data_IF_849766926865
#
_entry.id   IF_849766926865
#
_cell.length_a   1.000
_cell.length_b   1.000
_cell.length_c   1.000
_cell.angle_alpha   90.00
_cell.angle_beta   90.00
_cell.angle_gamma   90.00
#
_symmetry.space_group_name_H-M   'P 1'
#
loop_
_entity.id
_entity.type
_entity.pdbx_description
1 polymer ?
#
# COMPACT_ATOMS: atom_id res chain seq x y z
N UNK A 1 31.12 12.56 6.87
CA UNK A 1 29.63 12.23 6.57
C UNK A 1 28.31 13.73 6.90
N UNK A 2 27.40 13.83 5.98
CA UNK A 2 26.59 14.91 6.47
C UNK A 2 25.71 14.22 7.67
N UNK A 3 25.44 15.19 8.44
CA UNK A 3 24.62 14.27 9.78
C UNK A 3 23.25 14.23 8.71
N UNK A 4 22.54 12.87 9.09
CA UNK A 4 21.13 12.64 8.87
C UNK A 4 20.42 13.26 9.46
N UNK A 5 18.73 13.45 9.14
CA UNK A 5 17.87 14.07 9.91
C UNK A 5 16.76 13.14 11.30
N UNK A 6 17.42 11.56 11.05
CA UNK A 6 16.85 10.63 11.87
C UNK A 6 17.84 9.71 12.15
N UNK A 7 17.27 8.78 13.15
CA UNK A 7 18.16 7.29 14.18
C UNK A 7 18.22 6.40 12.58
N UNK A 8 19.25 5.87 12.87
CA UNK A 8 19.93 4.90 12.05
C UNK A 8 19.63 3.85 12.79
N UNK A 9 18.90 2.82 12.37
CA UNK A 9 18.46 1.47 13.06
C UNK A 9 20.52 0.81 13.34
N UNK A 10 20.52 0.28 14.82
CA UNK A 10 21.73 -0.76 15.34
C UNK A 10 22.22 -1.84 14.30
N UNK A 11 21.09 -2.28 13.30
CA UNK A 11 21.20 -3.49 12.64
C UNK A 11 21.83 -2.37 10.69
N UNK A 12 22.16 -1.40 10.86
CA UNK A 12 22.46 -0.55 9.73
C UNK A 12 23.47 0.64 10.18
N UNK A 13 24.01 0.79 10.80
CA UNK A 13 24.76 1.80 11.31
C UNK A 13 26.31 1.28 11.43
N UNK A 14 26.55 -0.08 11.25
CA UNK A 14 28.11 -0.70 10.63
C UNK A 14 28.39 -0.41 9.10
N UNK A 15 26.87 -0.60 8.57
CA UNK A 15 27.52 -0.40 6.96
C UNK A 15 27.82 1.44 6.81
N UNK A 16 27.36 2.09 7.75
CA UNK A 16 27.41 3.37 7.11
C UNK A 16 29.14 4.02 7.64
N UNK A 17 29.70 3.38 9.15
CA UNK A 17 30.84 3.84 9.64
C UNK A 17 31.68 3.26 8.57
N UNK A 18 31.48 2.25 7.62
CA UNK A 18 32.52 1.41 7.76
C UNK A 18 32.95 1.72 5.56
N UNK A 19 31.58 2.59 5.17
CA UNK A 19 31.07 3.21 3.89
C UNK A 19 32.28 4.02 3.40
N UNK A 20 33.01 4.80 4.12
CA UNK A 20 34.42 5.27 4.01
C UNK A 20 35.06 4.48 3.69
N UNK A 21 35.22 3.34 4.28
CA UNK A 21 36.51 2.72 3.90
C UNK A 21 36.61 1.91 2.67
N UNK A 22 35.18 1.29 2.58
CA UNK A 22 35.25 0.67 1.29
C UNK A 22 33.46 0.76 0.80
N UNK A 23 33.60 1.55 -0.09
CA UNK A 23 32.00 1.82 -0.54
C UNK A 23 31.58 0.91 -1.50
N UNK A 24 32.19 0.51 -3.08
CA UNK A 24 31.83 -0.83 -3.40
C UNK A 24 30.92 -1.77 -2.78
N UNK A 25 32.26 -2.07 -1.96
CA UNK A 25 32.26 -3.82 -1.09
C UNK A 25 30.54 -3.77 0.20
N UNK A 26 30.29 -2.44 0.47
CA UNK A 26 29.12 -2.36 1.32
C UNK A 26 28.08 -1.74 0.97
N UNK A 27 28.33 -1.16 -0.48
CA UNK A 27 27.30 -1.15 -1.41
C UNK A 27 26.33 -2.74 -1.88
N UNK A 28 27.27 -3.49 -1.63
CA UNK A 28 27.01 -4.64 -2.40
C UNK A 28 26.09 -6.00 -1.26
N UNK A 29 27.27 -5.58 0.03
CA UNK A 29 26.82 -6.20 1.08
C UNK A 29 25.43 -6.02 1.55
N UNK A 30 25.25 -4.73 1.43
CA UNK A 30 24.00 -4.33 1.31
C UNK A 30 23.04 -4.56 1.21
N UNK A 31 23.13 -4.24 -0.35
CA UNK A 31 21.76 -4.97 -1.19
C UNK A 31 21.86 -6.14 -0.97
N UNK A 32 22.69 -6.80 -0.69
CA UNK A 32 22.16 -8.35 -0.40
C UNK A 32 21.83 -8.36 0.76
N UNK A 33 21.82 -7.80 1.90
CA UNK A 33 21.17 -7.71 3.36
C UNK A 33 19.78 -7.56 2.63
N UNK A 34 19.62 -6.01 2.00
CA UNK A 34 17.66 -5.93 1.94
C UNK A 34 17.35 -7.22 0.75
N UNK A 35 17.95 -7.78 0.32
CA UNK A 35 17.26 -8.92 -0.45
C UNK A 35 16.86 -10.19 0.62
N UNK A 36 17.37 -10.49 1.59
CA UNK A 36 16.74 -10.90 2.24
C UNK A 36 15.87 -10.50 3.72
N UNK A 37 15.92 -9.01 3.56
CA UNK A 37 14.80 -8.94 4.91
C UNK A 37 13.78 -8.16 4.35
N UNK A 38 13.20 -8.01 3.28
CA UNK A 38 12.36 -7.97 2.42
C UNK A 38 11.87 -6.11 2.72
N UNK A 39 10.93 -5.66 3.17
CA UNK A 39 10.50 -4.68 2.63
C UNK A 39 11.07 -3.50 3.75
N UNK A 40 12.68 -2.91 3.42
CA UNK A 40 12.93 -1.89 4.39
C UNK A 40 13.40 -0.45 3.71
N UNK A 41 12.66 0.48 4.43
CA UNK A 41 12.52 1.78 3.70
C UNK A 41 13.98 2.74 3.78
N UNK A 42 14.41 2.14 5.09
CA UNK A 42 15.83 3.07 5.70
C UNK A 42 16.58 2.21 5.22
N UNK A 43 16.76 0.94 5.02
CA UNK A 43 18.04 0.33 3.89
C UNK A 43 17.84 0.84 2.27
N UNK A 44 17.03 0.89 2.24
CA UNK A 44 16.65 1.72 1.03
C UNK A 44 17.05 3.45 0.56
N UNK A 45 16.29 3.79 1.32
CA UNK A 45 17.35 4.93 1.92
C UNK A 45 18.96 5.23 2.10
N UNK A 46 19.55 4.34 2.67
CA UNK A 46 21.10 4.52 2.64
C UNK A 46 21.93 3.92 2.04
N UNK A 47 21.15 2.81 0.90
CA UNK A 47 21.58 2.74 -0.65
C UNK A 47 21.44 3.92 -1.52
N UNK A 48 20.27 4.85 -1.48
CA UNK A 48 20.22 5.66 -2.58
C UNK A 48 21.25 6.86 -1.87
N UNK A 49 21.36 7.15 -0.70
CA UNK A 49 22.69 7.65 -0.27
C UNK A 49 23.74 7.70 -0.66
N UNK A 50 24.31 6.57 -0.48
CA UNK A 50 25.11 6.02 -0.86
C UNK A 50 25.87 5.68 -2.42
N UNK A 51 24.62 6.22 -3.54
CA UNK A 51 24.90 6.11 -4.67
C UNK A 51 25.13 7.54 -5.37
N UNK A 52 24.17 8.29 -4.46
CA UNK A 52 24.17 9.76 -4.79
C UNK A 52 25.81 10.19 -4.03
N UNK A 53 26.59 10.03 -2.78
CA UNK A 53 27.84 9.96 -2.64
C UNK A 53 28.62 9.37 -3.70
N UNK A 54 28.64 8.52 -4.36
CA UNK A 54 28.80 7.87 -5.73
C UNK A 54 29.23 8.91 -7.45
N UNK A 55 28.12 10.13 -6.93
CA UNK A 55 27.59 10.79 -8.15
C UNK A 55 26.76 9.32 -9.20
N UNK A 56 26.36 8.52 -8.59
CA UNK A 56 25.40 7.67 -9.76
C UNK A 56 24.21 7.83 -9.54
N UNK A 57 23.54 9.26 -9.83
CA UNK A 57 22.37 10.03 -9.48
C UNK A 57 21.03 8.90 -10.28
N UNK A 58 21.08 8.31 -11.10
CA UNK A 58 20.49 7.01 -11.81
C UNK A 58 19.83 6.15 -10.52
N UNK A 59 20.88 5.46 -10.10
CA UNK A 59 21.08 4.26 -9.28
C UNK A 59 20.44 4.80 -7.90
N UNK A 60 20.73 6.14 -7.72
CA UNK A 60 20.41 6.64 -6.57
C UNK A 60 18.80 7.07 -6.38
N UNK A 61 18.25 7.84 -7.52
CA UNK A 61 16.94 7.90 -7.49
C UNK A 61 16.09 6.77 -7.69
N UNK A 62 16.45 5.38 -8.09
CA UNK A 62 15.95 3.98 -8.18
C UNK A 62 15.58 3.46 -6.71
N UNK A 63 16.95 3.88 -5.99
CA UNK A 63 16.57 3.40 -4.98
C UNK A 63 15.65 3.89 -3.82
N UNK A 64 15.77 5.51 -4.32
CA UNK A 64 14.97 6.29 -3.34
C UNK A 64 13.20 6.11 -3.68
N UNK A 65 13.02 5.87 -4.99
CA UNK A 65 11.58 5.77 -5.72
C UNK A 65 11.06 4.55 -4.76
N UNK A 66 12.35 3.46 -4.40
CA UNK A 66 11.79 2.11 -3.46
C UNK A 66 11.46 2.90 -2.28
N UNK A 67 12.15 3.59 -1.52
CA UNK A 67 12.42 4.00 0.00
C UNK A 67 11.20 4.70 0.16
N UNK A 68 10.62 5.52 -1.14
CA UNK A 68 9.22 5.46 -0.53
C UNK A 68 8.11 4.51 -1.13
N UNK A 69 8.33 3.68 -1.67
CA UNK A 69 7.18 2.94 -1.91
C UNK A 69 6.99 1.88 -0.35
N UNK A 70 8.14 1.78 0.22
CA UNK A 70 8.13 1.15 1.54
C UNK A 70 7.89 1.50 2.70
N UNK A 71 7.61 3.39 2.56
CA UNK A 71 7.05 4.27 3.77
C UNK A 71 6.61 5.30 2.80
N UNK A 72 5.50 4.58 2.36
CA UNK A 72 4.24 5.62 1.73
C UNK A 72 3.72 6.73 2.98
N UNK A 73 4.14 7.94 3.06
CA UNK A 73 3.28 8.72 3.94
C UNK A 73 4.89 9.51 5.08
N UNK A 74 6.07 8.77 4.66
CA UNK A 74 6.91 9.73 5.61
C UNK A 74 7.03 10.80 4.40
N UNK A 75 7.00 12.48 5.24
CA UNK A 75 7.41 13.45 4.16
C UNK A 75 8.58 13.07 3.54
N UNK A 76 10.39 12.59 4.15
CA UNK A 76 11.33 12.71 4.21
C UNK A 76 11.34 11.55 2.81
N UNK A 77 11.01 10.39 2.88
CA UNK A 77 10.98 9.16 2.02
C UNK A 77 10.25 9.63 0.84
N UNK A 78 8.94 9.93 0.89
CA UNK A 78 8.37 10.92 -0.61
C UNK A 78 8.83 11.93 -1.30
N UNK A 79 9.73 12.89 -0.90
CA UNK A 79 10.82 13.97 -1.14
C UNK A 79 12.47 13.42 -1.33
N UNK A 80 12.20 12.29 -1.00
CA UNK A 80 13.50 11.70 -0.95
C UNK A 80 14.47 11.66 -2.44
N UNK A 81 14.28 11.50 -3.41
CA UNK A 81 14.37 11.50 -4.67
C UNK A 81 14.67 12.92 -5.07
N UNK A 82 14.30 13.87 -5.11
CA UNK A 82 13.97 15.24 -5.26
C UNK A 82 15.33 16.00 -4.38
N UNK A 83 15.39 15.73 -2.86
CA UNK A 83 16.41 16.56 -2.00
C UNK A 83 17.80 15.91 -2.67
N UNK A 84 18.01 14.48 -2.99
CA UNK A 84 18.87 14.10 -3.51
C UNK A 84 19.61 14.81 -4.94
N UNK A 85 18.90 15.30 -5.77
CA UNK A 85 19.36 16.39 -7.10
C UNK A 85 19.46 17.67 -6.65
N UNK A 86 18.48 18.17 -5.62
CA UNK A 86 18.46 19.86 -5.41
C UNK A 86 19.83 20.03 -4.48
N UNK A 87 20.60 21.55 -5.04
CA UNK A 87 21.60 21.73 -4.21
C UNK A 87 21.37 22.07 -2.84
N UNK A 88 20.13 22.42 -2.17
CA UNK A 88 19.87 22.77 -0.86
C UNK A 88 19.66 21.45 -0.04
N UNK A 89 19.65 20.18 -0.72
CA UNK A 89 19.35 18.77 -0.22
C UNK A 89 18.03 18.53 0.39
N UNK A 90 18.35 18.41 1.66
CA UNK A 90 17.05 18.08 2.59
C UNK A 90 16.71 19.55 3.27
N UNK A 91 17.41 20.79 3.09
CA UNK A 91 17.06 21.95 3.65
C UNK A 91 15.79 22.63 2.03
N UNK A 92 15.46 21.94 0.99
CA UNK A 92 14.96 22.05 -0.21
C UNK A 92 13.35 22.53 0.14
N UNK A 93 13.17 23.58 -0.45
CA UNK A 93 11.84 23.65 0.34
C UNK A 93 10.92 22.81 -0.67
N UNK A 94 10.36 22.07 -0.50
CA UNK A 94 8.79 21.20 -0.73
C UNK A 94 7.81 22.24 -1.04
N UNK A 95 7.11 22.01 -2.55
CA UNK A 95 5.97 23.24 -2.24
C UNK A 95 4.91 22.12 -1.54
N UNK A 96 4.12 22.85 -0.63
CA UNK A 96 2.57 22.45 -0.37
C UNK A 96 2.20 21.87 -1.25
N UNK A 97 1.98 21.00 -2.99
CA UNK A 97 0.97 20.84 -3.21
C UNK A 97 0.41 19.76 -2.56
N UNK A 98 -0.30 20.01 -1.23
CA UNK A 98 -1.57 19.72 -1.33
C UNK A 98 -2.17 19.43 -3.01
N UNK A 99 -1.94 18.83 -3.48
CA UNK A 99 -2.85 18.30 -4.32
C UNK A 99 -4.05 17.57 -3.54
N UNK A 100 -5.35 19.28 -3.74
CA UNK A 100 -6.64 18.88 -3.15
C UNK A 100 -6.54 18.43 -5.15
N UNK A 101 -6.93 17.25 -4.86
CA UNK A 101 -7.45 16.72 -5.52
C UNK A 101 -9.21 17.03 -5.90
N UNK A 102 -9.11 18.33 -6.97
CA UNK A 102 -10.46 18.80 -7.35
C UNK A 102 -10.89 17.83 -8.48
N UNK A 103 -11.64 16.51 -7.67
CA UNK A 103 -12.48 15.82 -8.19
C UNK A 103 -11.84 13.90 -8.18
N UNK A 104 -10.71 13.96 -7.05
CA UNK A 104 -10.21 12.08 -7.10
C UNK A 104 -11.17 11.97 -5.55
N UNK A 105 -12.49 11.37 -5.41
CA UNK A 105 -12.80 10.97 -4.31
C UNK A 105 -11.64 10.66 -3.43
N UNK A 106 -11.32 11.70 -2.27
CA UNK A 106 -11.47 11.52 -1.05
C UNK A 106 -12.37 9.91 -0.69
N UNK A 107 -11.42 8.94 -0.65
CA UNK A 107 -11.76 7.92 0.47
C UNK A 107 -12.22 9.08 1.89
N UNK A 108 -13.45 8.65 2.16
CA UNK A 108 -13.66 9.10 3.12
C UNK A 108 -13.48 7.89 4.00
N UNK A 109 -11.75 8.02 4.36
CA UNK A 109 -11.10 7.50 5.79
C UNK A 109 -12.55 8.34 6.77
N UNK A 110 -13.57 7.84 7.14
CA UNK A 110 -14.50 7.86 7.89
C UNK A 110 -13.29 8.70 9.09
N UNK A 111 -13.62 9.33 9.73
CA UNK A 111 -13.35 10.00 10.80
C UNK A 111 -13.60 8.92 12.04
N UNK A 112 -12.43 8.26 11.81
CA UNK A 112 -12.27 6.97 13.23
C UNK A 112 -11.33 8.20 13.44
N UNK A 113 -11.37 8.75 14.04
CA UNK A 113 -10.27 9.04 15.11
C UNK A 113 -9.51 7.76 15.49
N UNK A 114 -8.77 7.84 14.80
CA UNK A 114 -7.75 6.58 15.13
C UNK A 114 -7.37 6.40 16.36
N UNK A 115 -7.86 5.27 17.25
CA UNK A 115 -6.86 4.82 19.05
C UNK A 115 -5.78 5.73 18.67
N UNK A 116 -4.98 5.69 17.88
CA UNK A 116 -3.57 5.94 17.90
C UNK A 116 -3.08 7.12 17.81
N UNK A 117 -4.13 8.39 18.03
CA UNK A 117 -3.76 9.62 18.44
C UNK A 117 -4.02 9.69 19.89
N UNK A 118 -4.40 8.85 20.70
CA UNK A 118 -4.96 9.27 22.52
C UNK A 118 -4.16 7.95 22.93
N UNK A 119 -3.08 8.43 23.43
CA UNK A 119 -2.63 7.59 24.17
C UNK A 119 -2.97 6.56 25.16
N UNK A 120 -4.14 7.36 25.72
CA UNK A 120 -4.19 6.67 26.79
C UNK A 120 -5.77 5.97 26.40
N UNK A 121 -6.45 6.21 25.71
CA UNK A 121 -7.41 5.36 25.02
C UNK A 121 -6.87 4.10 24.28
N UNK A 122 -5.81 4.43 23.84
CA UNK A 122 -5.00 3.23 23.46
C UNK A 122 -4.77 2.15 24.24
N UNK A 123 -3.89 2.67 25.37
CA UNK A 123 -3.71 1.98 26.49
C UNK A 123 -4.56 0.99 27.17
N UNK A 124 -6.02 1.90 27.37
CA UNK A 124 -7.31 1.45 27.81
C UNK A 124 -7.89 0.00 26.95
N UNK A 125 -7.84 0.26 25.52
CA UNK A 125 -8.08 -0.62 24.80
C UNK A 125 -7.31 -1.79 24.55
N UNK A 126 -5.77 -1.54 25.09
CA UNK A 126 -4.93 -2.74 24.94
C UNK A 126 -5.12 -3.88 26.39
N UNK A 127 -5.83 -3.02 27.21
CA UNK A 127 -5.76 -3.44 28.21
C UNK A 127 -6.89 -4.50 28.59
N UNK A 128 -8.10 -3.64 27.57
CA UNK A 128 -9.49 -4.71 27.52
C UNK A 128 -9.19 -5.96 26.69
N UNK A 129 -8.39 -5.61 25.89
CA UNK A 129 -8.33 -6.99 24.25
C UNK A 129 -7.06 -7.95 25.22
N UNK A 130 -6.07 -7.88 26.56
CA UNK A 130 -5.47 -8.39 27.14
C UNK A 130 -6.60 -9.21 28.28
N UNK A 131 -7.51 -8.89 28.72
CA UNK A 131 -8.91 -9.68 29.10
C UNK A 131 -9.44 -10.53 28.10
N UNK A 132 -9.31 -10.50 27.04
CA UNK A 132 -10.18 -10.92 25.87
C UNK A 132 -9.52 -12.00 24.81
N UNK A 133 -7.70 -12.63 25.48
CA UNK A 133 -7.22 -13.46 24.26
C UNK A 133 -7.81 -14.33 24.43
N UNK A 134 -7.89 -15.07 23.10
CA UNK A 134 -7.70 -16.36 23.02
C UNK A 134 -7.23 -16.80 23.65
N UNK A 135 -8.05 -18.03 24.39
CA UNK A 135 -7.22 -19.00 24.77
C UNK A 135 -6.68 -20.18 23.89
N UNK A 136 -5.57 -20.71 23.85
CA UNK A 136 -5.00 -21.51 22.45
C UNK A 136 -5.54 -22.80 23.13
N UNK A 137 -6.43 -23.57 22.41
CA UNK A 137 -7.06 -24.52 22.74
C UNK A 137 -5.80 -26.01 23.01
N UNK A 138 -5.84 -26.02 24.23
CA UNK A 138 -4.94 -27.57 24.58
C UNK A 138 -4.76 -28.34 24.15
N UNK A 139 -4.38 -29.10 23.45
CA UNK A 139 -4.34 -30.48 22.47
C UNK A 139 -5.35 -31.58 22.92
N UNK A 140 -6.42 -31.20 24.11
CA UNK A 140 -8.00 -31.52 24.22
C UNK A 140 -9.31 -31.39 23.57
N UNK A 141 -8.71 -30.22 22.40
CA UNK A 141 -9.84 -29.80 22.18
C UNK A 141 -10.22 -30.42 20.55
N UNK A 142 -11.37 -30.78 20.20
CA UNK A 142 -11.70 -30.76 18.69
C UNK A 142 -11.62 -30.03 17.73
N UNK A 143 -10.48 -29.94 17.06
CA UNK A 143 -10.41 -28.76 15.74
C UNK A 143 -11.67 -29.12 14.42
N UNK A 144 -12.00 -28.36 14.06
CA UNK A 144 -13.13 -28.29 13.25
C UNK A 144 -12.55 -27.78 12.01
N UNK A 145 -12.34 -29.14 11.14
CA UNK A 145 -11.88 -28.95 9.79
C UNK A 145 -13.05 -28.78 8.54
N UNK A 146 -14.04 -28.13 8.86
CA UNK A 146 -14.93 -28.02 8.18
C UNK A 146 -14.57 -27.04 6.65
N UNK A 147 -14.59 -27.57 5.55
CA UNK A 147 -13.94 -27.26 4.32
C UNK A 147 -15.32 -26.10 3.49
N UNK A 148 -14.75 -25.00 3.96
CA UNK A 148 -15.19 -23.72 4.14
C UNK A 148 -15.41 -23.33 2.48
N UNK A 149 -14.89 -23.93 1.45
CA UNK A 149 -14.74 -23.68 0.18
C UNK A 149 -16.42 -23.49 -0.56
N UNK A 150 -16.89 -24.10 -0.12
CA UNK A 150 -18.44 -24.38 -0.34
C UNK A 150 -19.32 -23.15 -0.08
N UNK A 151 -18.93 -22.10 0.75
CA UNK A 151 -19.72 -21.33 1.46
C UNK A 151 -19.16 -20.40 0.39
N UNK A 152 -18.20 -20.20 0.38
CA UNK A 152 -17.28 -19.04 -1.14
C UNK A 152 -18.10 -19.08 -2.67
N UNK A 153 -18.67 -20.02 -2.57
CA UNK A 153 -19.42 -19.94 -4.14
C UNK A 153 -20.42 -19.04 -3.97
N UNK A 154 -21.58 -19.42 -2.83
CA UNK A 154 -22.54 -18.63 -2.33
C UNK A 154 -22.30 -16.90 -2.51
N UNK A 155 -21.65 -15.69 -3.05
CA UNK A 155 -21.18 -14.65 -3.15
C UNK A 155 -22.00 -14.46 -4.64
N UNK A 156 -22.60 -15.01 -5.24
CA UNK A 156 -24.14 -14.89 -6.26
C UNK A 156 -24.62 -13.33 -6.09
N UNK A 157 -24.90 -13.50 -4.74
CA UNK A 157 -25.33 -11.99 -4.20
C UNK A 157 -24.59 -10.44 -4.22
N UNK A 158 -22.98 -10.73 -4.80
CA UNK A 158 -22.71 -9.29 -5.42
C UNK A 158 -22.81 -8.60 -6.53
N UNK A 159 -24.00 -8.70 -6.78
CA UNK A 159 -23.90 -7.61 -8.08
C UNK A 159 -23.70 -5.93 -7.73
N UNK A 160 -22.32 -6.02 -9.08
CA UNK A 160 -22.04 -4.83 -8.49
C UNK A 160 -21.89 -4.34 -10.46
N UNK A 161 -21.86 -2.56 -10.18
CA UNK A 161 -21.33 -1.94 -11.43
C UNK A 161 -20.40 -2.06 -12.32
N UNK A 162 -19.61 -1.97 -11.19
CA UNK A 162 -18.00 -2.45 -11.52
C UNK A 162 -17.41 -3.45 -11.87
N UNK A 163 -18.49 -5.18 -11.14
CA UNK A 163 -18.48 -6.49 -11.23
C UNK A 163 -19.10 -6.74 -13.10
N UNK A 164 -20.01 -6.00 -13.41
CA UNK A 164 -20.91 -6.12 -14.68
C UNK A 164 -19.28 -5.35 -15.82
N UNK A 165 -19.02 -4.02 -15.54
CA UNK A 165 -18.52 -3.58 -16.40
C UNK A 165 -16.91 -4.25 -16.47
N UNK A 166 -16.02 -5.71 -15.57
CA UNK A 166 -15.41 -5.90 -15.61
C UNK A 166 -15.83 -7.52 -16.69
N UNK A 167 -17.07 -8.37 -16.11
CA UNK A 167 -17.44 -8.98 -17.16
C UNK A 167 -17.70 -8.87 -18.55
N UNK A 168 -18.15 -7.46 -18.98
CA UNK A 168 -18.40 -6.66 -20.13
C UNK A 168 -16.67 -6.66 -21.08
N UNK A 169 -15.73 -6.10 -20.29
CA UNK A 169 -14.67 -6.34 -20.90
C UNK A 169 -13.80 -7.47 -21.06
N UNK A 170 -14.02 -8.56 -20.53
CA UNK A 170 -14.02 -9.71 -20.60
C UNK A 170 -14.47 -10.49 -21.60
N UNK A 171 -15.68 -9.87 -22.27
CA UNK A 171 -16.42 -10.54 -22.82
C UNK A 171 -17.83 -11.85 -23.01
N UNK A 172 -17.54 -11.74 -21.70
CA UNK A 172 -18.82 -12.94 -20.62
C UNK A 172 -20.14 -11.53 -20.66
N UNK A 173 -20.47 -11.62 -22.03
CA UNK A 173 -21.65 -10.68 -21.97
C UNK A 173 -22.81 -11.14 -21.44
N UNK A 174 -22.67 -12.21 -21.83
CA UNK A 174 -24.56 -13.19 -20.61
C UNK A 174 -24.39 -12.29 -19.24
N UNK A 175 -22.58 -12.66 -18.64
CA UNK A 175 -23.08 -12.76 -16.95
C UNK A 175 -22.83 -11.40 -16.69
N UNK A 176 -22.74 -10.38 -17.48
CA UNK A 176 -22.88 -8.90 -17.71
C UNK A 176 -24.34 -8.29 -17.16
N UNK A 177 -25.09 -9.48 -18.34
CA UNK A 177 -26.33 -8.55 -18.61
C UNK A 177 -27.09 -9.30 -17.19
N UNK A 178 -27.17 -10.24 -16.92
CA UNK A 178 -27.51 -11.06 -15.42
C UNK A 178 -27.20 -9.85 -14.56
N UNK A 179 -26.08 -9.45 -14.64
CA UNK A 179 -25.67 -8.48 -13.18
C UNK A 179 -26.04 -6.70 -13.59
N UNK A 180 -26.40 -6.36 -14.78
CA UNK A 180 -27.26 -5.37 -14.64
C UNK A 180 -28.52 -5.45 -14.65
N UNK A 181 -29.09 -6.96 -14.70
CA UNK A 181 -30.60 -7.21 -14.16
C UNK A 181 -31.00 -7.05 -13.43
N UNK A 182 -30.31 -7.71 -12.46
CA UNK A 182 -30.03 -7.67 -11.38
C UNK A 182 -30.05 -6.55 -10.44
N UNK A 183 -29.36 -5.54 -10.79
CA UNK A 183 -29.20 -4.17 -10.50
C UNK A 183 -30.17 -3.84 -10.97
N UNK A 184 -31.16 -3.31 -11.81
CA UNK A 184 -32.20 -2.85 -11.81
C UNK A 184 -33.19 -2.90 -10.71
N UNK A 185 -33.40 -4.59 -10.14
CA UNK A 185 -34.46 -4.75 -9.45
C UNK A 185 -33.83 -4.52 -7.95
N UNK A 186 -32.58 -4.20 -7.41
CA UNK A 186 -31.89 -2.75 -6.48
C UNK A 186 -31.88 -1.80 -6.46
N UNK A 187 -31.38 -1.13 -7.61
CA UNK A 187 -31.68 0.63 -7.82
C UNK A 187 -32.19 0.86 -8.56
N UNK A 188 -33.69 1.21 -8.30
CA UNK A 188 -34.51 2.22 -9.35
C UNK A 188 -33.73 3.35 -10.34
N UNK A 189 -33.17 3.97 -9.28
CA UNK A 189 -32.68 5.51 -9.81
C UNK A 189 -31.95 5.30 -11.05
N UNK A 190 -31.14 4.33 -11.55
CA UNK A 190 -30.14 4.00 -12.41
C UNK A 190 -30.41 2.95 -13.60
N UNK A 191 -32.20 2.41 -13.79
CA UNK A 191 -32.26 1.42 -13.95
C UNK A 191 -32.41 1.81 -15.74
N UNK A 192 -32.46 3.15 -16.19
CA UNK A 192 -32.51 3.58 -17.32
C UNK A 192 -30.87 3.73 -18.21
N UNK A 193 -30.20 3.90 -17.01
CA UNK A 193 -28.75 3.42 -17.18
C UNK A 193 -28.39 1.86 -17.78
N UNK A 194 -28.93 1.27 -16.40
CA UNK A 194 -28.39 -0.15 -16.91
C UNK A 194 -29.22 -0.78 -18.36
N UNK A 195 -30.35 -0.28 -18.60
CA UNK A 195 -30.88 -1.01 -19.59
C UNK A 195 -30.08 -0.38 -21.00
N UNK A 196 -29.91 1.28 -20.89
CA UNK A 196 -28.90 1.17 -22.29
C UNK A 196 -27.51 0.39 -22.05
N UNK A 197 -27.44 -0.03 -21.16
CA UNK A 197 -25.54 -0.90 -21.41
C UNK A 197 -26.21 -2.43 -21.53
N UNK A 198 -27.32 -2.77 -21.07
CA UNK A 198 -28.01 -4.15 -21.70
C UNK A 198 -27.71 -4.09 -23.27
N UNK A 199 -28.66 -2.75 -23.54
CA UNK A 199 -29.02 -2.93 -25.43
C UNK A 199 -27.77 -3.21 -26.06
N UNK A 200 -26.88 -1.88 -25.59
CA UNK A 200 -25.13 -2.29 -26.23
C UNK A 200 -24.91 -3.35 -26.47
N UNK A 201 -24.99 -4.60 -25.07
CA UNK A 201 -24.45 -5.77 -25.05
C UNK A 201 -25.52 -6.53 -25.62
N UNK A 202 -26.46 -6.62 -25.56
CA UNK A 202 -27.07 -7.18 -26.83
C UNK A 202 -26.74 -7.12 -28.28
N UNK A 203 -26.89 -5.80 -28.25
CA UNK A 203 -26.06 -5.63 -29.87
C UNK A 203 -24.90 -6.20 -30.72
N UNK A 204 -24.02 -6.10 -29.19
CA UNK A 204 -22.34 -7.06 -29.75
C UNK A 204 -22.65 -8.30 -29.97
N UNK A 205 -23.71 -9.39 -28.96
CA UNK A 205 -23.83 -10.45 -29.02
C UNK A 205 -23.90 -11.46 -30.15
N UNK A 206 -24.13 -10.44 -31.77
CA UNK A 206 -24.02 -10.96 -32.91
C UNK A 206 -23.51 -10.97 -33.75
#
# INVERSE_FOLDING_TARGET
MQELPFHIPKSLSSYVEKFEDDPEQIISKLKKHLKKRGPDAVGHFLLSWFYHLQNENKKSIQEALKAKTYAPGSPLMEHLHYFLVHPEKFEAAIPNQSYISSGGMKLQQSSRTSPLLDLDRLIQMLEEVESQRIQIPTEDEEFDDSDLSKDSEEVDDLASETLAKIHTKQGRHKEAIKMYERLISRDHNKADHYQEQITKLKGKSK
#
